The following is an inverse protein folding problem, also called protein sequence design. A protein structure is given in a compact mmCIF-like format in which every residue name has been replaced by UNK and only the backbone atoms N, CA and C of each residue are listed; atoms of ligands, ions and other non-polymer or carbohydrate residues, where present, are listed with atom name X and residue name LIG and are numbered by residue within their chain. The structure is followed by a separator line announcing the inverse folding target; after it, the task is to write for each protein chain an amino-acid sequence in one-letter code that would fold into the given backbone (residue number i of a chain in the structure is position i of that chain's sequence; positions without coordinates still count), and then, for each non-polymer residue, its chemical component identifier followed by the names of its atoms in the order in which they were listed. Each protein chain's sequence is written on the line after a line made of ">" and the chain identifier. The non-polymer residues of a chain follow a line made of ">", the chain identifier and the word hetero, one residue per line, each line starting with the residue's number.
data_IF_174075345676
#
_entry.id   IF_174075345676
#
_cell.length_a   1.000
_cell.length_b   1.000
_cell.length_c   1.000
_cell.angle_alpha   90.00
_cell.angle_beta   90.00
_cell.angle_gamma   90.00
#
_symmetry.space_group_name_H-M   'P 1'
#
loop_
_entity.id
_entity.type
_entity.pdbx_description
1 polymer ?
#
# COMPACT_ATOMS: atom_id res chain seq x y z
N UNK A 1 6.99 16.26 10.52
CA UNK A 1 5.94 15.85 9.67
C UNK A 1 5.30 14.55 11.00
N UNK A 2 5.85 13.71 11.48
CA UNK A 2 5.91 12.31 12.25
C UNK A 2 5.08 13.09 13.90
N UNK A 3 5.99 14.02 13.86
CA UNK A 3 5.79 14.91 15.43
C UNK A 3 4.63 15.67 14.98
N UNK A 4 3.84 16.26 14.42
CA UNK A 4 2.81 16.72 14.02
C UNK A 4 1.96 16.05 13.89
N UNK A 5 1.81 14.84 13.14
CA UNK A 5 1.03 13.44 13.41
C UNK A 5 1.39 12.81 15.15
N UNK A 6 1.88 12.83 15.47
CA UNK A 6 1.61 12.26 16.65
C UNK A 6 1.46 13.09 17.90
N UNK A 7 1.73 14.91 17.85
CA UNK A 7 1.03 15.38 18.79
C UNK A 7 -0.21 16.19 18.77
N UNK A 8 -0.93 15.78 16.79
CA UNK A 8 -2.47 16.26 16.54
C UNK A 8 -3.18 15.28 15.96
N UNK A 9 -2.84 13.78 16.02
CA UNK A 9 -3.79 13.10 14.98
C UNK A 9 -4.81 12.79 14.73
N UNK A 10 -5.81 13.94 15.19
CA UNK A 10 -7.01 14.73 14.99
C UNK A 10 -6.76 15.52 13.72
N UNK A 11 -5.88 16.43 13.79
CA UNK A 11 -5.70 17.59 12.42
C UNK A 11 -4.67 17.18 11.36
N UNK A 12 -3.66 15.85 11.21
CA UNK A 12 -2.61 15.40 10.48
C UNK A 12 -2.80 13.87 10.75
N UNK A 13 -3.83 13.76 10.64
CA UNK A 13 -4.02 11.81 10.42
C UNK A 13 -3.49 11.04 9.65
N UNK A 14 -2.43 11.61 8.54
CA UNK A 14 -2.14 10.82 7.71
C UNK A 14 -0.53 11.43 7.36
N UNK A 15 0.50 10.68 7.43
CA UNK A 15 1.74 10.94 6.93
C UNK A 15 1.82 9.74 5.63
N UNK A 16 2.01 10.34 4.73
CA UNK A 16 2.82 9.44 3.16
C UNK A 16 4.09 9.42 2.87
N UNK A 17 4.96 9.02 3.58
CA UNK A 17 6.33 9.05 3.79
C UNK A 17 7.38 8.45 2.86
N UNK A 18 7.96 8.85 2.22
CA UNK A 18 9.15 8.47 1.23
C UNK A 18 10.33 7.84 2.10
N UNK A 19 10.17 7.13 3.08
CA UNK A 19 11.67 6.87 3.43
C UNK A 19 13.04 6.36 3.12
N UNK A 20 12.61 5.65 1.83
CA UNK A 20 13.60 5.56 1.19
C UNK A 20 14.27 6.82 0.43
N UNK A 21 14.49 8.03 0.73
CA UNK A 21 15.01 9.12 0.54
C UNK A 21 16.32 8.95 -0.73
N UNK A 22 16.25 9.61 -1.34
CA UNK A 22 17.51 9.92 -2.74
C UNK A 22 17.38 9.05 -3.63
N UNK A 23 16.03 8.56 -4.43
CA UNK A 23 15.97 7.64 -5.48
C UNK A 23 14.45 8.20 -6.56
N UNK A 24 13.86 7.66 -7.33
CA UNK A 24 13.13 8.43 -8.45
C UNK A 24 12.01 8.09 -8.20
N UNK A 25 11.17 7.10 -6.94
CA UNK A 25 10.41 6.78 -5.68
C UNK A 25 9.45 7.48 -5.31
N UNK A 26 10.87 8.11 -4.42
CA UNK A 26 10.61 8.25 -2.89
C UNK A 26 11.01 9.82 -2.54
N UNK A 27 10.64 10.80 -4.05
CA UNK A 27 10.90 12.44 -4.03
C UNK A 27 9.63 13.29 -3.11
N UNK A 28 8.89 12.80 -2.63
CA UNK A 28 7.55 13.59 -1.84
C UNK A 28 7.22 13.30 -0.68
N UNK A 29 7.32 13.88 0.73
CA UNK A 29 6.78 13.41 1.82
C UNK A 29 5.70 14.37 2.61
N UNK A 30 4.89 13.46 2.24
CA UNK A 30 3.22 14.69 2.61
C UNK A 30 2.64 14.33 4.28
N UNK A 31 2.02 15.42 4.59
CA UNK A 31 1.47 15.38 5.98
C UNK A 31 -0.01 16.09 5.44
N UNK A 32 -0.89 15.25 5.44
CA UNK A 32 -1.90 15.96 5.09
C UNK A 32 -2.88 16.29 6.41
N UNK A 33 -3.51 17.45 6.02
CA UNK A 33 -4.10 18.64 7.05
C UNK A 33 -5.47 18.83 6.54
N UNK A 34 -6.36 19.62 7.41
CA UNK A 34 -7.58 20.26 7.20
C UNK A 34 -8.53 19.02 6.90
N UNK A 35 -8.71 17.56 7.80
CA UNK A 35 -9.66 16.55 7.58
C UNK A 35 -11.12 17.43 7.53
N UNK A 36 -12.04 16.72 6.66
CA UNK A 36 -13.33 17.33 6.37
C UNK A 36 -14.32 15.85 6.23
N UNK A 37 -15.66 16.15 5.70
CA UNK A 37 -16.06 14.97 5.20
C UNK A 37 -15.01 13.76 4.83
N UNK A 38 -16.20 12.55 5.45
CA UNK A 38 -15.79 11.14 5.04
C UNK A 38 -16.84 10.25 4.15
N UNK A 39 -16.47 9.58 3.14
CA UNK A 39 -17.16 8.43 2.53
C UNK A 39 -16.26 7.59 3.64
N UNK A 40 -17.25 6.20 3.72
CA UNK A 40 -16.56 5.01 4.54
C UNK A 40 -17.41 3.75 3.98
N UNK A 41 -16.73 2.71 4.08
CA UNK A 41 -17.90 1.36 3.63
C UNK A 41 -17.10 0.70 4.75
N UNK A 42 -18.31 0.47 5.51
CA UNK A 42 -18.20 -0.39 6.84
C UNK A 42 -18.07 -2.04 7.11
N UNK A 43 -17.27 -2.76 7.72
CA UNK A 43 -17.25 -4.40 7.64
C UNK A 43 -18.81 -5.17 7.45
N UNK A 44 -20.00 -4.24 7.46
CA UNK A 44 -21.19 -4.75 7.41
C UNK A 44 -21.74 -4.65 6.20
N UNK A 45 -20.39 -3.86 5.06
CA UNK A 45 -20.82 -3.34 3.72
C UNK A 45 -21.76 -2.22 3.77
N UNK A 46 -22.23 -1.52 4.78
CA UNK A 46 -22.95 -0.22 4.53
C UNK A 46 -22.12 0.79 4.53
N UNK A 47 -22.42 1.82 3.85
CA UNK A 47 -21.64 3.20 3.03
C UNK A 47 -22.47 3.78 4.06
N UNK A 48 -21.50 4.85 4.56
CA UNK A 48 -22.22 5.94 5.46
C UNK A 48 -21.02 7.41 4.75
N UNK A 49 -21.68 8.25 4.86
CA UNK A 49 -21.37 9.34 4.67
C UNK A 49 -21.01 10.06 3.53
N UNK A 50 -20.19 10.87 2.39
CA UNK A 50 -20.40 11.79 1.19
C UNK A 50 -20.50 11.17 -0.38
N UNK A 51 -21.20 11.31 -1.34
CA UNK A 51 -21.20 11.36 -2.42
C UNK A 51 -22.25 10.17 -2.33
N UNK A 52 -22.90 10.10 -3.80
CA UNK A 52 -24.49 9.00 -3.97
C UNK A 52 -23.73 7.91 -4.82
N UNK A 53 -24.59 7.28 -4.94
CA UNK A 53 -25.11 5.65 -5.43
C UNK A 53 -24.36 4.44 -4.37
N UNK A 54 -24.42 3.23 -5.45
CA UNK A 54 -24.79 2.00 -4.05
C UNK A 54 -23.48 1.37 -3.84
N UNK A 55 -22.77 1.79 -4.72
CA UNK A 55 -20.66 1.12 -4.45
C UNK A 55 -19.81 2.42 -3.70
N UNK A 56 -19.19 1.89 -3.04
CA UNK A 56 -17.98 3.22 -2.55
C UNK A 56 -17.18 3.63 -3.81
N UNK A 57 -16.71 3.15 -4.82
CA UNK A 57 -16.24 3.72 -6.02
C UNK A 57 -17.11 4.57 -6.60
N UNK A 58 -18.66 4.71 -6.94
CA UNK A 58 -19.07 5.03 -7.58
C UNK A 58 -19.97 6.95 -6.25
N UNK A 59 -19.87 6.63 -5.74
CA UNK A 59 -19.84 7.82 -4.48
C UNK A 59 -18.86 8.67 -4.24
N UNK A 60 -17.45 7.82 -4.25
CA UNK A 60 -15.95 8.80 -4.76
C UNK A 60 -16.18 9.48 -6.12
N UNK A 61 -16.76 8.56 -6.91
CA UNK A 61 -16.51 9.35 -8.35
C UNK A 61 -17.42 10.82 -8.26
N UNK A 62 -19.12 10.17 -7.52
CA UNK A 62 -19.73 11.49 -7.32
C UNK A 62 -19.54 12.55 -6.55
N UNK A 63 -18.67 12.60 -5.53
CA UNK A 63 -18.16 13.30 -4.41
C UNK A 63 -17.00 13.90 -5.26
N UNK A 64 -16.00 13.87 -5.77
CA UNK A 64 -14.83 14.08 -6.27
C UNK A 64 -15.38 15.03 -7.83
N UNK A 65 -16.31 14.74 -8.48
CA UNK A 65 -17.05 15.29 -9.87
C UNK A 65 -17.92 16.89 -9.20
N UNK A 66 -18.02 16.47 -8.16
CA UNK A 66 -18.38 17.87 -7.39
C UNK A 66 -17.63 18.77 -7.00
N UNK A 67 -16.68 18.42 -6.61
CA UNK A 67 -15.26 19.18 -5.70
C UNK A 67 -14.23 19.00 -6.53
N UNK A 68 -13.71 18.56 -7.83
CA UNK A 68 -12.63 18.89 -8.38
C UNK A 68 -12.09 20.09 -8.94
N UNK A 69 -10.94 20.32 -9.05
CA UNK A 69 -10.47 21.27 -9.30
C UNK A 69 -9.03 21.28 -9.85
N UNK A 70 -8.55 22.53 -10.22
CA UNK A 70 -7.17 22.42 -11.11
C UNK A 70 -5.93 21.49 -10.04
N UNK A 71 -5.37 21.14 -10.72
CA UNK A 71 -3.93 20.37 -10.46
C UNK A 71 -2.94 21.43 -9.93
N UNK A 72 -2.62 21.15 -8.88
CA UNK A 72 -1.75 21.67 -7.72
C UNK A 72 -0.58 22.08 -8.82
N UNK A 73 -0.10 23.02 -7.79
CA UNK A 73 0.99 24.19 -8.93
C UNK A 73 2.50 22.80 -8.95
N UNK A 74 3.15 23.19 -9.92
CA UNK A 74 3.91 22.22 -9.93
C UNK A 74 5.26 22.89 -9.03
N UNK A 75 6.10 21.84 -8.62
CA UNK A 75 6.18 20.34 -9.46
C UNK A 75 5.45 19.70 -7.94
N UNK A 76 4.46 20.08 -7.26
CA UNK A 76 3.96 19.52 -6.12
C UNK A 76 2.74 18.34 -6.44
N UNK A 77 3.16 17.33 -5.42
CA UNK A 77 2.01 16.68 -6.36
C UNK A 77 0.52 16.59 -5.87
N UNK A 78 0.30 17.56 -4.52
CA UNK A 78 -0.94 17.24 -3.93
C UNK A 78 -0.92 19.11 -3.15
N UNK A 79 -2.27 19.53 -3.01
CA UNK A 79 -2.62 20.76 -2.37
C UNK A 79 -4.21 20.54 -1.99
N UNK A 80 -4.90 19.93 -1.89
CA UNK A 80 -5.59 18.98 -1.53
C UNK A 80 -6.50 18.06 -2.38
N UNK A 81 -7.81 17.22 -1.82
CA UNK A 81 -8.44 16.93 -2.04
C UNK A 81 -8.62 15.29 -1.32
N UNK A 82 -8.39 14.03 -1.33
CA UNK A 82 -8.55 13.09 -0.32
C UNK A 82 -7.41 12.14 -0.39
N UNK A 83 -7.44 11.47 1.39
CA UNK A 83 -6.94 10.88 1.24
C UNK A 83 -7.97 9.29 1.09
N UNK A 84 -7.20 8.20 0.71
CA UNK A 84 -7.52 7.11 0.25
C UNK A 84 -7.30 5.72 1.36
N UNK A 85 -7.93 5.18 1.93
CA UNK A 85 -7.80 3.60 2.54
C UNK A 85 -9.03 2.74 1.93
N UNK A 86 -7.93 1.93 1.49
CA UNK A 86 -8.58 0.29 0.35
C UNK A 86 -8.55 -0.70 1.15
N UNK A 87 -9.49 -1.40 2.15
CA UNK A 87 -8.89 -2.72 2.65
C UNK A 87 -9.20 -3.84 1.22
N UNK A 88 -8.35 -5.02 2.06
CA UNK A 88 -8.55 -6.03 0.59
C UNK A 88 -10.23 -6.25 0.91
N UNK A 89 -11.13 -6.29 1.61
CA UNK A 89 -12.29 -7.13 1.06
C UNK A 89 -12.89 -6.27 0.29
N UNK A 90 -12.57 -4.75 0.01
CA UNK A 90 -13.35 -3.89 -0.56
C UNK A 90 -13.41 -4.70 -1.85
N UNK A 91 -12.39 -6.00 -2.50
CA UNK A 91 -12.25 -6.62 -3.65
C UNK A 91 -14.05 -7.43 -4.58
N UNK A 92 -14.88 -7.37 -2.97
CA UNK A 92 -16.35 -8.29 -3.40
C UNK A 92 -17.14 -6.89 -3.74
N UNK A 93 -16.99 -5.21 -3.98
CA UNK A 93 -17.56 -4.35 -3.84
C UNK A 93 -16.98 -4.22 -5.95
N UNK A 94 -15.43 -4.26 -6.34
CA UNK A 94 -15.30 -4.24 -7.54
C UNK A 94 -15.73 -5.58 -8.34
N UNK A 95 -15.58 -6.50 -7.82
CA UNK A 95 -16.11 -7.95 -8.30
C UNK A 95 -17.04 -9.02 -7.42
N UNK A 96 -18.55 -8.24 -7.93
CA UNK A 96 -19.51 -8.82 -6.73
C UNK A 96 -19.93 -10.10 -6.92
N UNK A 97 -18.93 -11.05 -7.88
CA UNK A 97 -18.73 -12.76 -7.79
C UNK A 97 -18.18 -13.34 -6.53
N UNK A 98 -17.39 -12.64 -6.25
CA UNK A 98 -16.56 -12.84 -5.44
C UNK A 98 -17.17 -12.98 -3.57
N UNK A 99 -16.72 -13.94 -3.13
CA UNK A 99 -17.59 -13.94 -1.52
C UNK A 99 -16.21 -14.35 -0.54
N UNK A 100 -15.56 -13.41 0.06
CA UNK A 100 -14.55 -12.86 0.62
C UNK A 100 -15.11 -13.36 1.94
N UNK A 101 -14.02 -14.26 3.41
CA UNK A 101 -14.53 -13.76 4.56
C UNK A 101 -14.55 -12.26 4.67
N UNK A 102 -15.34 -11.98 6.03
CA UNK A 102 -15.45 -10.43 7.04
C UNK A 102 -14.04 -9.82 6.91
N UNK A 103 -14.14 -8.77 6.82
CA UNK A 103 -12.98 -7.95 7.58
C UNK A 103 -12.76 -7.90 8.89
N UNK A 104 -11.49 -7.94 9.12
CA UNK A 104 -10.82 -7.65 10.59
C UNK A 104 -11.09 -6.77 11.06
N UNK A 105 -10.98 -5.18 9.95
CA UNK A 105 -11.23 -4.17 10.38
C UNK A 105 -12.56 -3.44 10.53
N UNK A 106 -13.29 -2.91 11.32
CA UNK A 106 -14.39 -2.00 11.05
C UNK A 106 -14.50 -1.26 10.31
N UNK A 107 -13.42 -1.01 9.12
CA UNK A 107 -13.54 -0.21 7.89
C UNK A 107 -13.09 -0.58 6.98
N UNK A 108 -13.77 -1.43 5.65
CA UNK A 108 -13.53 -1.67 4.57
C UNK A 108 -12.45 -1.02 3.30
N UNK A 109 -13.76 0.41 3.12
CA UNK A 109 -12.88 1.49 2.49
C UNK A 109 -13.21 3.00 3.19
N UNK A 110 -12.43 3.85 3.19
CA UNK A 110 -12.29 5.19 3.55
C UNK A 110 -12.12 6.18 2.55
N UNK A 111 -12.58 7.23 2.02
CA UNK A 111 -11.87 8.31 1.24
C UNK A 111 -12.10 9.70 2.65
N UNK A 112 -10.73 10.13 2.55
CA UNK A 112 -11.34 11.27 3.81
C UNK A 112 -10.65 12.52 2.93
N UNK A 113 -11.61 14.01 3.32
CA UNK A 113 -11.30 15.02 2.54
C UNK A 113 -10.90 16.02 3.35
N UNK A 114 -8.98 16.05 2.48
CA UNK A 114 -8.01 16.98 3.30
C UNK A 114 -7.54 17.89 2.15
N UNK A 115 -8.19 19.37 3.56
CA UNK A 115 -8.15 20.60 2.51
C UNK A 115 -6.63 21.02 2.51
N UNK A 116 -5.45 20.21 3.41
CA UNK A 116 -4.00 21.21 2.90
C UNK A 116 -2.84 20.28 3.25
N UNK A 117 -2.10 20.66 3.28
CA UNK A 117 -0.55 19.45 3.35
C UNK A 117 0.15 20.29 3.55
N UNK A 118 1.31 19.89 4.12
CA UNK A 118 2.91 20.03 4.21
C UNK A 118 3.46 19.01 3.41
N UNK A 119 4.01 19.58 2.68
CA UNK A 119 4.93 18.65 1.46
C UNK A 119 6.25 18.80 1.73
N UNK A 120 7.34 18.18 1.97
CA UNK A 120 8.75 18.11 1.30
C UNK A 120 8.96 17.15 0.09
N UNK A 121 9.90 18.52 -0.23
CA UNK A 121 10.39 17.26 -1.59
C UNK A 121 12.37 17.23 -1.37
N UNK A 122 12.30 15.78 -1.31
CA UNK A 122 14.04 15.74 -0.84
C UNK A 122 14.52 15.67 -1.71
N UNK A 123 14.55 15.61 -3.08
CA UNK A 123 15.24 16.51 -4.29
C UNK A 123 16.14 17.90 -4.64
N UNK A 124 14.90 18.81 -3.63
CA UNK A 124 14.85 20.54 -3.24
C UNK A 124 16.02 20.39 -2.11
N UNK A 125 15.26 20.21 -1.07
CA UNK A 125 15.28 19.93 0.04
C UNK A 125 14.06 21.58 0.82
N UNK A 126 13.24 21.19 0.03
CA UNK A 126 11.91 22.28 -0.43
C UNK A 126 11.04 21.95 0.80
N UNK A 127 10.47 22.52 1.78
CA UNK A 127 9.03 22.11 2.61
C UNK A 127 8.42 23.46 2.49
N UNK A 128 6.82 22.87 2.07
CA UNK A 128 5.80 24.14 1.39
C UNK A 128 4.44 23.40 2.21
N UNK A 129 3.89 24.69 2.76
CA UNK A 129 2.02 24.33 3.16
C UNK A 129 1.68 24.47 1.51
N UNK A 130 0.70 23.71 1.26
CA UNK A 130 -0.31 24.31 -0.01
C UNK A 130 -1.82 23.37 0.59
N UNK A 131 -2.81 24.49 0.28
CA UNK A 131 -3.50 24.84 0.39
C UNK A 131 -5.01 24.79 -0.49
N UNK A 132 -6.39 24.73 -0.54
CA UNK A 132 -7.40 24.76 -1.26
C UNK A 132 -7.62 26.02 -1.40
N UNK A 133 -8.19 26.83 -2.09
CA UNK A 133 -8.81 27.86 -1.90
C UNK A 133 -10.01 28.08 -0.99
N UNK A 134 -9.87 28.86 -0.01
CA UNK A 134 -10.88 28.46 0.95
C UNK A 134 -10.34 27.75 2.41
N UNK A 135 -9.62 27.15 2.39
CA UNK A 135 -8.43 26.56 3.17
C UNK A 135 -7.15 27.34 4.35
N UNK A 136 -7.24 28.67 3.95
CA UNK A 136 -6.26 29.49 4.33
C UNK A 136 -6.28 29.42 5.76
N UNK A 137 -7.35 29.20 6.49
CA UNK A 137 -7.18 28.93 8.32
C UNK A 137 -6.91 27.65 8.65
N UNK A 138 -6.57 26.81 7.31
CA UNK A 138 -5.37 25.37 7.99
C UNK A 138 -4.64 25.57 7.79
N UNK A 139 -3.82 25.93 7.07
CA UNK A 139 -2.72 26.88 6.54
C UNK A 139 -1.80 27.56 7.40
N UNK A 140 -2.67 28.27 8.39
CA UNK A 140 -2.30 29.07 8.92
C UNK A 140 -1.79 28.83 10.46
N UNK A 141 -3.43 27.48 10.88
CA UNK A 141 -2.91 26.62 12.02
C UNK A 141 -1.74 25.51 11.89
N UNK A 142 -1.56 25.20 10.54
CA UNK A 142 -0.57 24.11 9.84
C UNK A 142 0.78 24.82 10.47
N UNK A 143 0.58 26.43 9.68
CA UNK A 143 1.96 27.13 10.23
C UNK A 143 2.48 27.22 11.59
N UNK A 144 1.48 27.74 12.71
CA UNK A 144 1.71 27.76 13.82
C UNK A 144 2.11 26.56 14.83
N UNK A 145 1.29 25.02 14.62
CA UNK A 145 1.44 24.10 14.66
C UNK A 145 3.02 23.80 14.77
N UNK A 146 3.47 24.30 13.31
CA UNK A 146 4.79 23.65 12.87
C UNK A 146 6.14 24.35 13.82
N UNK A 147 5.59 25.63 14.36
CA UNK A 147 6.34 26.58 14.66
C UNK A 147 6.75 26.11 16.16
N UNK A 148 5.31 25.56 16.66
CA UNK A 148 5.20 25.37 18.03
C UNK A 148 5.56 23.88 18.22
N UNK A 149 6.00 23.16 17.33
CA UNK A 149 6.56 22.08 17.37
C UNK A 149 8.09 21.76 17.76
N UNK A 150 8.16 20.45 18.64
CA UNK A 150 9.46 20.73 19.21
C UNK A 150 10.72 19.65 18.40
N UNK A 151 11.65 19.02 18.52
CA UNK A 151 12.15 18.36 17.64
C UNK A 151 11.80 16.83 17.36
N UNK A 152 11.55 16.25 16.41
CA UNK A 152 10.49 15.13 16.72
C UNK A 152 11.33 13.72 17.62
N UNK A 153 10.47 13.13 18.60
CA UNK A 153 10.88 12.17 19.76
C UNK A 153 11.95 10.89 18.80
N UNK A 154 12.83 10.94 18.96
CA UNK A 154 13.33 9.62 18.48
C UNK A 154 12.83 8.81 18.31
N UNK A 155 13.43 7.17 17.83
CA UNK A 155 12.74 5.88 17.63
C UNK A 155 13.53 5.10 19.11
N UNK A 156 12.97 6.12 20.29
CA UNK A 156 13.32 5.76 21.86
C UNK A 156 13.39 4.10 21.78
N UNK A 157 14.16 3.58 23.19
CA UNK A 157 13.93 2.43 23.36
C UNK A 157 12.46 2.25 23.92
N UNK A 158 11.90 0.83 22.85
CA UNK A 158 10.54 0.12 23.55
C UNK A 158 11.02 -0.66 24.02
N UNK A 159 10.46 -0.78 25.50
CA UNK A 159 10.04 -2.25 26.44
C UNK A 159 9.89 -3.61 24.78
N UNK A 160 10.74 -4.53 25.24
CA UNK A 160 10.38 -5.36 23.97
C UNK A 160 8.73 -5.88 24.06
N UNK A 161 8.15 -6.01 22.38
CA UNK A 161 6.77 -6.47 22.67
C UNK A 161 6.47 -7.42 23.40
N UNK A 162 5.36 -8.12 24.02
CA UNK A 162 4.92 -9.34 24.17
C UNK A 162 5.13 -10.64 23.44
N UNK A 163 4.92 -11.55 23.70
CA UNK A 163 5.18 -12.82 23.08
C UNK A 163 4.49 -12.44 21.46
N UNK A 164 5.32 -12.72 20.41
CA UNK A 164 4.88 -12.60 19.17
C UNK A 164 4.23 -13.56 19.08
N UNK A 165 3.04 -13.78 18.04
CA UNK A 165 2.19 -15.29 17.63
C UNK A 165 2.16 -15.38 16.20
N UNK A 166 2.53 -16.54 16.25
CA UNK A 166 2.56 -16.49 14.28
C UNK A 166 1.47 -17.61 13.92
N UNK A 167 0.76 -17.84 13.23
CA UNK A 167 -0.50 -18.33 12.87
C UNK A 167 0.41 -19.68 12.58
N UNK A 168 -0.41 -20.99 13.12
CA UNK A 168 0.03 -22.38 13.25
C UNK A 168 0.42 -22.54 11.60
N UNK A 169 1.94 -22.98 11.66
CA UNK A 169 3.07 -23.08 10.23
C UNK A 169 1.83 -24.20 9.59
N UNK A 170 1.04 -25.13 10.08
CA UNK A 170 1.03 -26.17 8.95
C UNK A 170 -0.33 -26.35 8.32
N UNK A 171 -1.36 -25.12 9.20
CA UNK A 171 -1.92 -24.34 8.26
C UNK A 171 -1.81 -23.40 6.67
N UNK A 172 -0.79 -23.14 6.95
CA UNK A 172 -0.39 -22.42 5.56
C UNK A 172 0.38 -23.32 4.70
N UNK A 173 1.10 -24.51 4.96
CA UNK A 173 1.28 -25.77 4.26
C UNK A 173 0.09 -26.32 3.93
N UNK A 174 -0.75 -26.74 4.50
CA UNK A 174 -1.98 -27.25 4.08
C UNK A 174 -3.21 -26.18 3.03
N UNK A 175 -2.20 -25.08 2.75
CA UNK A 175 -2.86 -24.59 1.64
C UNK A 175 -1.83 -24.42 0.92
N UNK A 176 -0.80 -24.35 0.68
CA UNK A 176 0.30 -23.65 -0.31
C UNK A 176 0.31 -25.66 -1.15
N UNK A 177 0.51 -26.50 -0.16
CA UNK A 177 -0.35 -28.15 -0.94
C UNK A 177 -1.70 -27.67 -2.04
N UNK A 178 -2.90 -27.18 -1.20
CA UNK A 178 -4.16 -26.86 -2.24
C UNK A 178 -4.07 -26.05 -3.36
N UNK A 179 -2.92 -24.94 -3.03
CA UNK A 179 -3.10 -24.02 -3.96
C UNK A 179 -2.33 -24.85 -5.25
N UNK A 180 -1.16 -25.51 -4.85
CA UNK A 180 -0.64 -26.62 -5.94
C UNK A 180 -1.18 -27.49 -6.44
N UNK A 181 -2.28 -28.23 -5.94
CA UNK A 181 -3.32 -28.76 -6.58
C UNK A 181 -4.07 -28.02 -7.86
N UNK A 182 -4.23 -26.91 -6.92
CA UNK A 182 -5.66 -25.84 -8.14
C UNK A 182 -4.42 -25.72 -9.13
N UNK A 183 -3.22 -25.17 -9.48
CA UNK A 183 -2.30 -25.29 -10.01
C UNK A 183 -2.16 -26.03 -11.14
N UNK A 184 -1.62 -27.30 -10.47
CA UNK A 184 -1.61 -28.37 -11.70
C UNK A 184 -3.07 -28.24 -12.32
N UNK A 185 -3.90 -28.65 -11.93
CA UNK A 185 -5.65 -28.70 -12.42
C UNK A 185 -5.94 -27.46 -13.40
N UNK A 186 -4.41 -26.82 -13.75
CA UNK A 186 -5.47 -25.68 -14.62
C UNK A 186 -6.08 -24.52 -14.05
N UNK A 187 -6.47 -24.05 -12.81
CA UNK A 187 -7.02 -23.09 -12.21
C UNK A 187 -6.85 -22.02 -12.43
N UNK A 188 -5.62 -21.98 -12.01
CA UNK A 188 -4.99 -20.44 -11.58
C UNK A 188 -3.09 -21.21 -11.91
N UNK A 189 -2.27 -20.02 -12.74
CA UNK A 189 -0.86 -19.92 -12.71
C UNK A 189 -0.14 -19.87 -11.49
N UNK A 190 -0.59 -18.99 -10.63
CA UNK A 190 -0.25 -18.03 -9.58
C UNK A 190 -1.18 -18.01 -8.31
N UNK A 191 -1.19 -18.70 -7.15
CA UNK A 191 -1.73 -17.76 -5.86
C UNK A 191 -0.99 -17.01 -5.10
N UNK A 192 -1.17 -15.83 -3.62
CA UNK A 192 -0.24 -15.71 -3.54
C UNK A 192 -0.96 -16.03 -1.56
N UNK A 193 -0.43 -16.38 -1.11
CA UNK A 193 -0.77 -16.86 0.01
C UNK A 193 -0.31 -16.35 1.41
N UNK A 194 -1.28 -15.93 2.36
CA UNK A 194 -0.20 -15.28 3.41
C UNK A 194 -1.04 -15.80 4.83
N UNK A 195 -0.08 -15.60 5.82
CA UNK A 195 -0.20 -15.79 7.75
C UNK A 195 -0.26 -14.44 8.14
N UNK A 196 -0.20 -14.79 8.90
CA UNK A 196 -0.42 -13.60 10.28
C UNK A 196 0.21 -13.44 11.51
N UNK A 197 0.53 -12.65 12.06
CA UNK A 197 1.73 -12.86 12.96
C UNK A 197 0.76 -11.35 14.32
N UNK A 198 0.92 -11.85 15.40
CA UNK A 198 -0.14 -10.89 16.40
C UNK A 198 0.42 -10.63 17.60
N UNK A 199 0.90 -9.66 18.08
CA UNK A 199 1.44 -8.87 19.34
C UNK A 199 0.61 -7.71 19.86
N UNK A 200 0.67 -8.10 21.51
CA UNK A 200 0.31 -6.70 22.45
C UNK A 200 1.05 -5.98 21.71
N UNK A 201 0.69 -4.67 21.50
CA UNK A 201 1.33 -3.01 21.00
C UNK A 201 2.01 -3.15 22.86
N UNK A 202 3.20 -2.18 22.15
CA UNK A 202 4.22 -1.96 23.92
C UNK A 202 3.80 -0.99 24.40
N UNK A 203 3.42 -0.94 26.12
CA UNK A 203 2.67 -0.44 26.80
C UNK A 203 3.52 0.89 26.63
N UNK A 204 2.62 1.80 26.91
CA UNK A 204 3.06 3.65 26.64
C UNK A 204 3.71 3.83 24.88
N UNK A 205 3.86 3.05 24.08
CA UNK A 205 4.52 3.49 22.84
C UNK A 205 2.43 3.72 21.45
N UNK A 206 3.07 5.24 21.68
CA UNK A 206 1.65 5.85 20.43
C UNK A 206 2.09 5.05 19.06
N UNK A 207 1.32 4.63 18.33
CA UNK A 207 1.30 4.05 16.63
C UNK A 207 2.43 4.75 15.79
N UNK A 208 2.33 6.83 16.08
CA UNK A 208 3.60 7.47 15.51
C UNK A 208 5.32 6.66 16.22
N UNK A 209 5.20 6.49 16.96
CA UNK A 209 6.62 5.96 17.96
C UNK A 209 6.71 4.75 17.17
N UNK A 210 5.86 3.81 16.77
CA UNK A 210 6.25 2.83 16.53
C UNK A 210 6.25 2.59 15.14
N UNK A 211 5.83 3.22 14.34
CA UNK A 211 6.10 3.85 13.08
C UNK A 211 7.54 4.69 12.56
N UNK A 212 8.10 5.11 13.84
CA UNK A 212 9.16 5.41 13.47
C UNK A 212 10.37 4.51 13.73
N UNK A 213 10.14 3.82 14.40
CA UNK A 213 11.15 2.28 14.63
C UNK A 213 10.54 1.65 12.91
N UNK A 214 9.20 0.81 12.54
CA UNK A 214 9.47 0.74 11.22
C UNK A 214 10.27 0.98 10.41
N UNK A 215 9.87 2.55 9.72
CA UNK A 215 10.41 2.90 9.49
C UNK A 215 12.20 3.33 9.07
N UNK A 216 12.84 2.96 10.26
CA UNK A 216 14.06 2.99 10.40
C UNK A 216 14.76 1.38 10.53
N UNK A 217 13.82 0.41 10.29
CA UNK A 217 14.13 -0.89 10.75
C UNK A 217 13.67 -1.39 9.13
N UNK A 218 12.78 -0.98 8.04
CA UNK A 218 12.73 -1.47 6.98
C UNK A 218 11.96 0.05 6.17
N UNK A 219 12.94 0.90 5.63
CA UNK A 219 12.77 1.92 5.34
C UNK A 219 12.09 1.25 3.65
N UNK A 220 11.08 1.84 2.99
CA UNK A 220 10.06 1.59 1.95
C UNK A 220 9.75 3.34 0.86
N UNK A 221 9.55 2.82 -0.08
CA UNK A 221 9.76 4.10 -1.00
C UNK A 221 7.81 4.90 -0.81
N UNK A 222 7.32 3.81 -0.57
CA UNK A 222 6.03 3.63 -0.44
C UNK A 222 5.30 3.93 1.18
N UNK A 223 5.90 4.11 2.13
CA UNK A 223 5.66 4.30 3.44
C UNK A 223 4.76 5.07 4.13
N UNK A 224 3.88 4.94 5.16
CA UNK A 224 3.33 5.94 5.72
C UNK A 224 2.46 5.51 7.07
N UNK A 225 1.66 6.37 7.74
CA UNK A 225 1.00 5.79 8.51
C UNK A 225 -0.49 7.00 8.74
N UNK A 226 -1.54 6.09 8.56
CA UNK A 226 -2.85 6.62 8.86
C UNK A 226 -3.52 6.39 10.11
N UNK A 227 -3.99 7.32 10.91
CA UNK A 227 -4.76 7.05 11.54
C UNK A 227 -6.24 7.30 11.70
N UNK A 228 -7.27 6.36 11.61
CA UNK A 228 -8.24 6.86 11.95
C UNK A 228 -9.60 5.85 12.62
N UNK A 229 -10.46 7.19 13.44
CA UNK A 229 -11.16 5.56 14.65
C UNK A 229 -10.45 5.30 15.63
N UNK A 230 -10.33 3.70 16.07
CA UNK A 230 -9.36 2.83 16.31
C UNK A 230 -8.34 2.76 16.18
N UNK A 231 -8.16 2.66 15.00
CA UNK A 231 -7.70 2.01 13.82
C UNK A 231 -5.87 3.09 13.56
N UNK A 232 -5.01 2.50 13.63
CA UNK A 232 -3.71 3.08 12.76
C UNK A 232 -2.97 1.84 11.62
N UNK A 233 -3.17 2.35 10.66
CA UNK A 233 -2.46 1.32 9.65
C UNK A 233 -0.64 2.18 9.79
N UNK A 234 0.27 1.14 9.57
CA UNK A 234 1.67 1.97 9.39
C UNK A 234 2.45 0.91 8.53
N UNK A 235 2.44 1.21 7.67
CA UNK A 235 3.19 1.19 6.11
C UNK A 235 4.82 1.31 5.90
N UNK A 236 5.18 0.30 5.77
CA UNK A 236 6.89 0.60 4.95
C UNK A 236 6.80 -0.27 3.33
N UNK A 237 5.60 0.10 2.84
CA UNK A 237 5.77 -0.31 0.95
C UNK A 237 6.69 -0.34 0.87
N UNK A 238 7.29 -1.10 0.08
CA UNK A 238 8.14 -0.70 -1.70
C UNK A 238 7.15 -0.80 -2.72
N UNK A 239 5.99 -1.13 -2.91
CA UNK A 239 5.09 -0.87 -4.27
C UNK A 239 4.01 -0.27 -3.97
N UNK A 240 4.16 0.18 -5.15
CA UNK A 240 2.65 1.57 -5.94
C UNK A 240 2.13 0.50 -6.53
N UNK A 241 0.60 0.47 -5.85
CA UNK A 241 -0.54 -0.31 -7.20
C UNK A 241 -0.64 0.57 -8.34
N UNK A 242 -1.23 1.76 -8.13
CA UNK A 242 -0.83 2.78 -9.13
C UNK A 242 -0.63 4.29 -9.11
N UNK A 243 -0.28 5.21 -10.33
CA UNK A 243 -0.37 6.43 -10.47
C UNK A 243 -0.85 7.10 -11.30
N UNK A 244 -1.83 8.21 -11.46
CA UNK A 244 -2.22 8.89 -12.35
C UNK A 244 -1.84 10.19 -11.76
N UNK A 245 -1.50 10.88 -13.49
CA UNK A 245 -0.83 11.88 -13.63
C UNK A 245 -1.62 12.77 -14.62
N UNK A 246 -2.24 13.67 -14.82
CA UNK A 246 -2.92 14.11 -15.63
C UNK A 246 -3.77 12.95 -16.43
N UNK A 247 -3.42 12.38 -17.58
CA UNK A 247 -3.72 11.49 -18.74
C UNK A 247 -2.81 10.59 -18.48
N UNK A 248 -1.50 10.28 -17.85
CA UNK A 248 -1.09 8.98 -17.79
C UNK A 248 -1.34 8.25 -16.63
N UNK A 249 -1.24 6.94 -17.12
CA UNK A 249 -1.24 6.15 -15.65
C UNK A 249 -0.08 5.30 -15.53
N UNK A 250 0.31 4.52 -14.98
CA UNK A 250 1.37 3.88 -14.33
C UNK A 250 0.96 2.87 -13.03
N UNK A 251 1.84 1.88 -13.54
CA UNK A 251 1.91 0.92 -12.24
C UNK A 251 3.14 0.14 -12.40
N UNK A 252 3.77 -0.60 -11.34
CA UNK A 252 5.05 -0.85 -11.39
C UNK A 252 5.20 -2.27 -10.87
N UNK A 253 5.00 -3.17 -11.46
CA UNK A 253 5.32 -4.63 -10.98
C UNK A 253 6.74 -4.44 -10.28
N UNK A 254 6.79 -5.48 -8.89
CA UNK A 254 8.34 -5.86 -8.80
C UNK A 254 7.85 -7.22 -8.52
N UNK A 255 9.19 -8.12 -9.33
CA UNK A 255 9.41 -9.22 -8.90
C UNK A 255 11.30 -9.22 -8.67
N UNK A 256 11.27 -10.65 -8.14
CA UNK A 256 12.76 -11.03 -7.10
C UNK A 256 13.15 -10.36 -6.55
N UNK A 257 13.69 -10.67 -5.54
CA UNK A 257 14.23 -10.05 -4.58
C UNK A 257 16.19 -11.34 -4.24
N UNK A 258 16.70 -10.25 -4.22
CA UNK A 258 17.82 -10.76 -3.55
C UNK A 258 18.79 -9.88 -2.70
N UNK A 259 19.28 -10.46 -1.65
CA UNK A 259 19.85 -9.63 0.10
C UNK A 259 20.88 -8.52 -0.99
N UNK A 260 20.94 -7.60 -0.33
CA UNK A 260 21.88 -6.89 -0.93
C UNK A 260 23.31 -7.15 0.66
N UNK A 261 24.71 -7.46 -0.22
CA UNK A 261 26.01 -8.23 0.50
C UNK A 261 26.83 -6.66 0.44
N UNK A 262 27.58 -6.49 2.11
CA UNK A 262 28.71 -5.43 1.53
C UNK A 262 29.53 -6.38 0.92
N UNK A 263 29.50 -7.46 0.32
CA UNK A 263 31.10 -7.42 -0.73
C UNK A 263 30.20 -8.78 -1.72
N UNK A 264 29.72 -8.25 -2.99
CA UNK A 264 29.50 -9.15 -4.09
C UNK A 264 28.08 -8.76 -4.62
N UNK A 265 27.58 -7.17 -4.50
CA UNK A 265 26.33 -6.97 -5.10
C UNK A 265 26.32 -7.49 -6.55
N UNK A 266 27.24 -7.05 -7.07
CA UNK A 266 27.17 -7.52 -8.80
C UNK A 266 26.65 -8.64 -8.62
N UNK A 267 26.88 -10.12 -7.87
CA UNK A 267 26.93 -11.34 -8.36
C UNK A 267 25.54 -11.94 -7.95
N UNK A 268 25.14 -10.93 -6.26
CA UNK A 268 23.29 -11.21 -6.61
C UNK A 268 22.54 -10.47 -7.56
N UNK A 269 23.16 -9.45 -8.05
CA UNK A 269 21.86 -8.73 -9.53
C UNK A 269 22.36 -9.78 -10.55
N UNK A 270 23.58 -10.73 -10.90
CA UNK A 270 23.75 -11.13 -11.75
C UNK A 270 23.17 -12.64 -11.52
N UNK A 271 22.80 -13.03 -10.51
CA UNK A 271 22.07 -13.89 -10.50
C UNK A 271 20.32 -14.01 -10.62
N UNK A 272 20.32 -12.77 -9.60
CA UNK A 272 18.78 -12.17 -9.43
C UNK A 272 18.41 -11.53 -11.74
N UNK A 273 19.16 -11.61 -12.23
CA UNK A 273 18.62 -10.88 -13.91
C UNK A 273 18.68 -12.42 -15.12
N UNK A 274 19.59 -13.37 -14.20
CA UNK A 274 19.84 -14.45 -14.76
C UNK A 274 19.19 -15.64 -14.67
N UNK A 275 18.16 -15.34 -13.71
CA UNK A 275 17.12 -16.67 -13.37
C UNK A 275 15.56 -16.40 -14.34
N UNK A 276 15.74 -17.73 -14.81
CA UNK A 276 15.09 -17.83 -16.21
C UNK A 276 13.60 -17.88 -14.78
N UNK A 277 13.19 -18.63 -13.84
CA UNK A 277 12.24 -18.87 -13.38
C UNK A 277 11.42 -16.93 -12.98
N UNK A 278 12.74 -15.77 -12.32
CA UNK A 278 12.22 -14.76 -11.99
C UNK A 278 11.33 -13.93 -13.05
N UNK A 279 12.62 -14.36 -14.26
CA UNK A 279 12.06 -13.35 -15.46
C UNK A 279 10.81 -14.07 -16.28
N UNK A 280 10.06 -15.30 -15.94
CA UNK A 280 8.81 -16.05 -16.41
C UNK A 280 7.87 -15.16 -15.46
N UNK A 281 8.06 -15.66 -14.07
CA UNK A 281 7.02 -14.58 -13.29
C UNK A 281 6.75 -13.31 -13.41
N UNK A 282 7.84 -12.50 -13.75
CA UNK A 282 7.76 -10.81 -14.41
C UNK A 282 7.54 -10.62 -15.32
N UNK A 283 7.18 -11.51 -16.45
CA UNK A 283 6.76 -11.25 -17.92
C UNK A 283 5.17 -11.36 -17.61
N UNK A 284 4.65 -12.41 -16.42
CA UNK A 284 3.55 -12.75 -16.81
C UNK A 284 2.60 -11.42 -15.96
N UNK A 285 3.53 -11.04 -14.48
CA UNK A 285 2.85 -9.72 -14.07
C UNK A 285 2.66 -8.80 -14.65
N UNK A 286 3.97 -8.36 -15.43
CA UNK A 286 3.86 -7.23 -16.66
C UNK A 286 2.29 -7.86 -17.57
N UNK A 287 2.19 -8.77 -18.03
CA UNK A 287 1.10 -9.02 -19.10
C UNK A 287 -0.31 -8.92 -18.18
N UNK A 288 -0.50 -9.14 -16.97
CA UNK A 288 -1.55 -8.58 -16.05
C UNK A 288 -2.06 -7.37 -15.58
N UNK A 289 -0.82 -6.33 -15.31
CA UNK A 289 -0.93 -5.33 -15.54
C UNK A 289 -1.22 -4.60 -16.71
N UNK A 290 -0.75 -4.86 -18.18
CA UNK A 290 -1.20 -4.53 -19.25
C UNK A 290 -2.95 -4.66 -19.53
N UNK A 291 -3.00 -5.75 -19.12
CA UNK A 291 -4.68 -6.17 -18.81
C UNK A 291 -5.39 -5.08 -18.26
N UNK A 292 -5.04 -4.99 -17.40
CA UNK A 292 -5.73 -4.29 -16.32
C UNK A 292 -5.76 -2.95 -16.86
N UNK A 293 -4.65 -2.33 -17.53
CA UNK A 293 -4.38 -1.00 -17.77
C UNK A 293 -5.20 -1.03 -19.27
N UNK A 294 -5.49 -1.89 -20.29
CA UNK A 294 -5.89 -1.78 -21.17
C UNK A 294 -7.93 -1.76 -20.71
N UNK A 295 -8.39 -2.05 -19.97
CA UNK A 295 -9.39 -1.54 -19.52
C UNK A 295 -9.59 0.11 -19.63
N UNK A 296 -8.96 0.81 -18.98
CA UNK A 296 -8.68 1.99 -19.19
C UNK A 296 -8.44 2.87 -20.04
N UNK A 297 -7.08 2.67 -20.95
CA UNK A 297 -6.36 3.23 -21.50
C UNK A 297 -7.06 3.59 -23.46
N UNK A 298 -6.57 4.24 -24.20
CA UNK A 298 -6.65 4.62 -25.16
C UNK A 298 -6.24 3.28 -26.19
N UNK A 299 -6.78 2.72 -26.55
CA UNK A 299 -6.29 1.75 -27.79
C UNK A 299 -4.82 1.72 -28.27
N UNK A 300 -3.82 1.20 -28.09
CA UNK A 300 -2.22 0.96 -28.20
C UNK A 300 -1.34 1.72 -27.87
N UNK A 301 -2.18 2.84 -26.87
CA UNK A 301 -1.45 3.68 -25.69
C UNK A 301 -0.34 2.45 -24.90
N UNK A 302 -0.65 1.78 -24.39
CA UNK A 302 -0.45 0.70 -22.96
C UNK A 302 1.16 0.21 -23.70
N UNK A 303 2.03 0.29 -23.06
CA UNK A 303 3.58 -0.16 -23.06
C UNK A 303 4.07 -0.58 -22.02
N UNK A 304 5.07 -1.56 -22.18
CA UNK A 304 6.66 -1.09 -21.07
C UNK A 304 7.65 0.06 -21.36
N UNK A 305 7.81 1.11 -20.59
CA UNK A 305 8.43 1.70 -21.07
C UNK A 305 9.56 1.66 -20.16
N UNK A 306 9.58 1.26 -19.08
CA UNK A 306 11.32 0.23 -18.63
C UNK A 306 10.85 -1.15 -18.08
N UNK A 307 11.93 -1.85 -18.70
CA UNK A 307 11.89 -3.57 -18.72
C UNK A 307 12.87 -3.90 -18.01
N UNK A 308 12.43 -4.84 -17.03
CA UNK A 308 13.38 -5.51 -15.88
C UNK A 308 14.58 -5.04 -15.23
N UNK A 309 14.45 -3.68 -15.12
CA UNK A 309 15.31 -2.55 -14.77
C UNK A 309 15.76 -3.40 -13.16
N UNK A 310 16.96 -3.25 -12.89
CA UNK A 310 17.15 -3.87 -11.42
C UNK A 310 17.54 -2.57 -10.31
N UNK A 311 16.32 -2.26 -9.44
CA UNK A 311 16.54 -1.39 -8.54
C UNK A 311 17.22 -1.87 -6.89
N UNK A 312 18.09 -0.93 -6.72
CA UNK A 312 19.11 -1.45 -5.62
C UNK A 312 18.46 -0.73 -4.25
N UNK A 313 17.99 -1.03 -3.74
CA UNK A 313 17.65 -0.44 -1.82
C UNK A 313 18.67 -0.65 -0.87
N UNK A 314 18.30 -0.21 0.55
CA UNK A 314 19.49 -0.73 1.70
C UNK A 314 19.60 -1.75 1.63
N UNK A 315 19.08 -2.88 1.66
CA UNK A 315 19.11 -4.27 1.97
C UNK A 315 18.72 -5.02 1.06
N UNK A 316 17.84 -5.33 -0.16
CA UNK A 316 18.18 -5.65 -1.72
C UNK A 316 17.52 -5.21 -2.90
N UNK A 317 18.02 -6.45 -3.53
CA UNK A 317 17.73 -6.03 -5.07
C UNK A 317 16.63 -6.49 -5.63
N UNK A 318 15.50 -5.68 -6.50
CA UNK A 318 14.40 -5.84 -6.70
C UNK A 318 14.78 -5.95 -8.85
N UNK A 319 14.11 -6.62 -9.06
CA UNK A 319 13.58 -6.84 -10.84
C UNK A 319 12.38 -5.48 -10.64
N UNK A 320 12.38 -4.45 -11.59
CA UNK A 320 11.20 -3.86 -11.63
C UNK A 320 10.67 -3.18 -13.04
N UNK A 321 9.51 -3.31 -13.39
CA UNK A 321 9.10 -3.07 -14.61
C UNK A 321 8.33 -2.12 -14.70
N UNK A 322 8.14 -0.79 -15.49
CA UNK A 322 7.08 0.19 -15.69
C UNK A 322 6.02 -0.06 -16.93
N UNK A 323 4.43 -0.41 -16.37
CA UNK A 323 3.90 -0.48 -17.29
C UNK A 323 2.61 1.10 -17.61
N UNK A 324 2.45 1.44 -18.79
CA UNK A 324 2.29 2.86 -18.31
C UNK A 324 1.41 2.97 -19.79
N UNK A 325 0.15 3.91 -19.88
CA UNK A 325 -0.74 4.04 -20.94
C UNK A 325 -1.44 5.41 -20.53
N UNK A 326 -2.10 6.02 -21.82
CA UNK A 326 -2.90 6.98 -21.57
C UNK A 326 -4.20 7.14 -21.37
N UNK A 327 -4.71 7.63 -20.35
CA UNK A 327 -6.28 7.02 -20.06
C UNK A 327 -7.36 7.73 -20.63
N UNK A 328 -8.52 7.16 -21.06
CA UNK A 328 -9.25 8.15 -21.93
C UNK A 328 -9.97 9.13 -21.46
N UNK A 329 -11.06 9.68 -22.14
CA UNK A 329 -11.07 10.96 -21.16
C UNK A 329 -12.08 10.76 -20.32
N UNK A 330 -13.01 9.66 -19.93
CA UNK A 330 -14.16 9.52 -19.56
C UNK A 330 -14.22 8.76 -18.22
N UNK A 331 -12.48 8.38 -17.96
CA UNK A 331 -11.97 7.08 -16.82
C UNK A 331 -11.67 8.36 -15.69
N UNK A 332 -12.90 7.77 -14.63
CA UNK A 332 -12.86 8.54 -12.65
C UNK A 332 -12.04 7.54 -12.09
N UNK A 333 -11.50 8.63 -11.32
CA UNK A 333 -10.83 7.95 -10.19
C UNK A 333 -11.38 6.35 -9.58
N UNK A 334 -12.87 6.25 -9.20
CA UNK A 334 -13.27 5.24 -8.79
C UNK A 334 -13.31 3.92 -10.05
N UNK A 335 -13.28 4.51 -11.41
CA UNK A 335 -12.74 3.41 -12.61
C UNK A 335 -11.91 2.61 -12.66
N UNK A 336 -10.35 3.56 -12.05
CA UNK A 336 -8.97 3.55 -11.87
C UNK A 336 -9.20 2.52 -10.87
N UNK A 337 -9.58 2.21 -9.27
CA UNK A 337 -9.83 1.77 -8.30
C UNK A 337 -10.55 0.00 -8.83
N UNK A 338 -11.69 0.67 -9.70
CA UNK A 338 -11.98 -1.13 -10.12
C UNK A 338 -11.23 -1.79 -10.99
N UNK A 339 -10.55 -1.38 -12.16
CA UNK A 339 -9.61 -2.02 -12.74
C UNK A 339 -8.33 -2.43 -12.56
N UNK A 340 -7.50 -1.82 -11.41
CA UNK A 340 -6.28 -2.41 -10.88
C UNK A 340 -6.68 -2.52 -9.66
N UNK A 341 -7.39 -2.62 -8.98
CA UNK A 341 -7.58 -3.22 -7.36
C UNK A 341 -8.32 -4.59 -6.91
N UNK A 342 -7.54 -5.38 -6.12
CA UNK A 342 -6.18 -5.30 -5.70
C UNK A 342 -5.24 -5.61 -6.55
N UNK A 343 -4.55 -5.17 -6.31
CA UNK A 343 -3.06 -5.63 -7.28
C UNK A 343 -2.56 -6.99 -7.52
N UNK A 344 -2.17 -7.20 -8.58
CA UNK A 344 -1.92 -8.20 -9.01
C UNK A 344 -0.75 -9.19 -8.61
N UNK A 345 0.05 -8.35 -8.40
CA UNK A 345 1.29 -9.37 -7.82
C UNK A 345 1.04 -9.58 -6.14
N UNK A 346 0.19 -8.84 -5.58
CA UNK A 346 -0.63 -9.91 -4.59
C UNK A 346 -2.02 -10.42 -4.31
N UNK A 347 -1.97 -11.08 -5.68
CA UNK A 347 -3.57 -11.61 -5.73
C UNK A 347 -3.00 -13.20 -6.52
N UNK A 348 -2.83 -13.15 -7.75
CA UNK A 348 -2.08 -14.20 -8.76
C UNK A 348 -3.18 -13.80 -10.02
N UNK A 349 -2.89 -14.98 -10.86
CA UNK A 349 -3.55 -15.01 -12.21
C UNK A 349 -4.03 -16.31 -12.57
N UNK A 350 -5.54 -16.55 -13.37
CA UNK A 350 -6.48 -15.09 -12.86
C UNK A 350 -6.77 -14.62 -11.64
N UNK A 351 -6.83 -13.59 -12.05
CA UNK A 351 -7.08 -11.84 -10.40
C UNK A 351 -8.22 -12.92 -10.05
N UNK A 352 -9.52 -12.78 -10.69
CA UNK A 352 -10.73 -13.46 -10.00
C UNK A 352 -10.62 -14.52 -8.61
N UNK A 353 -10.01 -15.35 -9.99
CA UNK A 353 -10.42 -16.96 -9.50
C UNK A 353 -8.71 -16.76 -8.66
N UNK A 354 -7.77 -16.65 -8.74
CA UNK A 354 -7.11 -16.20 -7.26
C UNK A 354 -7.57 -16.24 -5.84
N UNK A 355 -8.41 -14.57 -6.00
CA UNK A 355 -8.76 -13.74 -5.02
C UNK A 355 -9.82 -15.35 -4.10
N UNK A 356 -10.80 -15.72 -5.34
CA UNK A 356 -11.50 -17.02 -4.86
C UNK A 356 -10.86 -17.67 -3.77
N UNK A 357 -9.79 -18.68 -4.24
CA UNK A 357 -9.06 -19.63 -3.66
C UNK A 357 -7.94 -18.97 -2.89
N UNK A 358 -7.92 -17.65 -2.55
CA UNK A 358 -6.84 -16.88 -1.13
C UNK A 358 -8.19 -17.01 0.06
N UNK A 359 -9.38 -16.17 -0.33
CA UNK A 359 -10.25 -16.39 0.80
C UNK A 359 -10.75 -17.60 1.08
N UNK A 360 -11.00 -19.17 0.06
CA UNK A 360 -11.25 -20.39 0.52
C UNK A 360 -9.98 -20.33 1.55
N UNK A 361 -8.62 -20.77 1.05
CA UNK A 361 -7.80 -21.04 1.67
C UNK A 361 -7.27 -20.64 2.70
N UNK A 362 -7.32 -19.14 2.79
CA UNK A 362 -7.12 -18.34 4.07
C UNK A 362 -8.27 -18.46 4.87
N UNK A 363 -9.23 -18.58 4.73
CA UNK A 363 -10.66 -18.65 5.47
C UNK A 363 -10.57 -17.47 6.64
N UNK A 364 -9.77 -16.23 6.52
CA UNK A 364 -9.96 -15.22 7.46
C UNK A 364 -9.53 -13.79 6.52
N UNK A 365 -10.46 -12.70 6.99
CA UNK A 365 -10.44 -11.73 5.93
C UNK A 365 -8.83 -11.12 6.27
N UNK A 366 -8.55 -10.54 5.26
CA UNK A 366 -7.07 -9.78 5.05
C UNK A 366 -7.27 -8.44 5.41
N UNK A 367 -7.81 -7.54 5.76
CA UNK A 367 -7.87 -6.08 6.45
C UNK A 367 -7.33 -5.52 5.91
N UNK A 368 -6.29 -4.49 5.93
CA UNK A 368 -5.00 -3.85 5.64
C UNK A 368 -3.92 -4.42 4.64
N UNK A 369 -3.72 -5.66 4.69
CA UNK A 369 -2.95 -6.16 3.86
C UNK A 369 -3.10 -6.76 2.13
N UNK A 370 -2.52 -6.75 2.04
CA UNK A 370 -2.53 -6.05 0.40
C UNK A 370 -3.49 -5.41 -0.63
N UNK A 371 -4.06 -4.40 1.03
CA UNK A 371 -5.07 -3.16 0.52
C UNK A 371 -4.40 -2.17 -0.14
N UNK A 372 -4.66 -1.45 -0.33
CA UNK A 372 -3.87 0.23 -0.78
C UNK A 372 -4.21 1.11 -0.07
N UNK A 373 -3.46 2.42 0.06
CA UNK A 373 -3.89 3.71 0.47
C UNK A 373 -2.77 4.71 -0.04
N UNK A 374 -3.31 6.29 0.16
CA UNK A 374 -2.58 6.98 -0.64
C UNK A 374 -3.13 8.18 -1.11
N UNK A 375 -3.45 9.34 -2.01
CA UNK A 375 -4.42 10.45 -2.13
C UNK A 375 -4.92 10.18 -3.27
N UNK A 376 -6.09 11.36 -3.32
CA UNK A 376 -6.27 11.41 -4.97
C UNK A 376 -6.64 13.11 -4.50
N UNK A 377 -5.60 13.68 -5.35
CA UNK A 377 -6.51 14.92 -5.69
C UNK A 377 -7.23 15.40 -6.59
N UNK A 378 -7.53 16.91 -5.77
CA UNK A 378 -8.77 17.22 -7.25
C UNK A 378 -8.67 17.60 -8.37
N UNK A 379 -7.60 17.27 -8.84
CA UNK A 379 -7.63 17.16 -10.56
C UNK A 379 -7.88 15.97 -11.10
N UNK A 380 -8.14 14.74 -10.09
CA UNK A 380 -7.86 13.30 -10.32
C UNK A 380 -6.45 12.69 -10.58
N UNK A 381 -5.60 13.29 -10.54
CA UNK A 381 -4.27 12.59 -9.78
C UNK A 381 -4.28 11.60 -8.30
N UNK A 382 -3.62 10.83 -8.93
CA UNK A 382 -3.36 9.65 -7.69
C UNK A 382 -2.45 8.79 -7.65
N UNK A 383 -2.14 8.64 -6.47
CA UNK A 383 -0.92 7.67 -6.31
C UNK A 383 -1.36 7.09 -4.94
N UNK A 384 -1.55 5.64 -5.04
CA UNK A 384 -1.87 4.44 -4.17
C UNK A 384 -0.60 3.49 -4.27
N UNK A 385 -0.57 3.08 -2.81
CA UNK A 385 0.68 1.95 -2.45
C UNK A 385 -0.06 0.70 -2.88
N UNK A 386 0.66 -0.06 -2.52
CA UNK A 386 -0.01 -1.75 -2.14
C UNK A 386 0.27 -2.05 -0.36
N UNK A 387 -0.42 -1.99 0.46
CA UNK A 387 -0.27 -2.41 1.54
C UNK A 387 0.42 -3.77 2.20
N UNK A 388 1.52 -3.92 1.72
CA UNK A 388 2.71 -5.25 2.22
C UNK A 388 3.59 -4.43 3.27
N UNK A 389 4.49 -5.50 4.03
CA UNK A 389 5.58 -4.74 4.96
C UNK A 389 4.23 -3.70 5.96
N UNK A 390 3.02 -4.03 6.04
CA UNK A 390 2.25 -3.04 7.22
C UNK A 390 2.04 -3.87 8.54
N UNK A 391 1.49 -3.01 9.68
CA UNK A 391 1.57 -3.45 10.71
C UNK A 391 -0.29 -2.40 10.48
N UNK A 392 -0.84 -3.02 11.12
CA UNK A 392 -2.22 -2.49 12.28
C UNK A 392 -2.44 -2.72 13.40
N UNK A 393 -2.34 -1.12 13.87
CA UNK A 393 -2.44 -1.17 15.16
C UNK A 393 -4.15 -1.18 15.75
N UNK A 394 -4.82 -1.84 16.24
CA UNK A 394 -6.14 -1.72 16.84
C UNK A 394 -5.99 -2.88 18.21
N UNK A 395 -6.99 -1.68 19.25
CA UNK A 395 -7.34 -2.18 20.61
C UNK A 395 -5.90 -2.56 21.65
N UNK A 396 -4.95 -2.09 21.45
CA UNK A 396 -4.15 -2.13 22.27
C UNK A 396 -3.43 -3.81 21.33
N UNK A 397 -3.41 -3.87 20.62
CA UNK A 397 -2.70 -5.43 19.30
C UNK A 397 -2.45 -4.75 18.17
N UNK A 398 -0.95 -5.74 17.85
CA UNK A 398 -0.64 -5.55 17.13
C UNK A 398 -0.84 -6.63 15.77
N UNK A 399 -1.34 -6.45 14.60
CA UNK A 399 -1.14 -7.49 13.35
C UNK A 399 -0.51 -6.82 12.20
N UNK A 400 0.45 -7.99 11.52
CA UNK A 400 1.11 -7.71 10.45
C UNK A 400 0.83 -9.16 9.56
N UNK A 401 0.91 -9.40 8.41
CA UNK A 401 0.89 -10.42 7.66
C UNK A 401 2.06 -10.33 6.76
N UNK A 402 2.36 -11.71 6.11
CA UNK A 402 2.89 -11.50 5.20
C UNK A 402 3.09 -12.92 3.86
N UNK A 403 3.29 -12.65 2.86
CA UNK A 403 2.63 -13.83 2.11
C UNK A 403 4.25 -14.21 1.37
N UNK A 404 3.57 -15.08 0.40
CA UNK A 404 4.43 -15.77 -1.15
C UNK A 404 3.20 -16.18 -1.59
N UNK A 405 4.11 -15.76 -3.09
CA UNK A 405 3.34 -16.38 -4.52
C UNK A 405 3.84 -17.75 -4.91
N UNK A 406 2.91 -18.34 -4.79
CA UNK A 406 2.47 -19.74 -4.76
C UNK A 406 2.54 -20.20 -6.39
N UNK A 407 3.56 -20.74 -7.18
CA UNK A 407 3.53 -21.34 -8.62
C UNK A 407 3.84 -23.02 -8.37
N UNK A 408 3.85 -23.61 -9.82
CA UNK A 408 4.11 -25.26 -10.26
C UNK A 408 5.38 -25.42 -9.46
N UNK A 409 6.11 -24.75 -9.09
CA UNK A 409 7.69 -25.28 -9.18
C UNK A 409 7.97 -24.84 -7.41
N UNK A 410 7.12 -24.31 -6.63
CA UNK A 410 6.72 -23.31 -5.07
C UNK A 410 7.03 -24.96 -4.30
N UNK A 411 8.37 -25.08 -3.30
CA UNK A 411 7.92 -25.82 -1.93
C UNK A 411 7.19 -25.55 -0.84
N UNK A 412 6.31 -26.45 -0.51
CA UNK A 412 5.82 -25.10 0.77
C UNK A 412 6.53 -24.91 1.77
N UNK A 413 7.61 -25.92 2.11
CA UNK A 413 8.49 -25.22 3.23
C UNK A 413 9.13 -24.16 3.08
N UNK A 414 10.02 -23.76 1.95
CA UNK A 414 10.63 -23.27 1.10
C UNK A 414 9.61 -21.46 1.47
N UNK A 415 8.16 -21.50 1.07
CA UNK A 415 7.69 -20.90 1.03
C UNK A 415 7.08 -20.07 2.39
N UNK A 416 7.00 -21.24 3.31
CA UNK A 416 7.02 -20.97 4.73
C UNK A 416 8.07 -19.91 5.03
N UNK A 417 9.41 -20.65 4.82
CA UNK A 417 10.43 -19.36 5.05
C UNK A 417 10.61 -18.10 4.12
N UNK A 418 9.95 -17.96 3.33
CA UNK A 418 9.80 -16.75 2.59
C UNK A 418 8.95 -15.70 3.52
N UNK A 419 7.40 -16.23 3.92
CA UNK A 419 6.93 -15.58 4.74
C UNK A 419 7.65 -15.01 5.89
N UNK A 420 8.35 -16.12 6.54
CA UNK A 420 8.85 -15.49 7.62
C UNK A 420 10.28 -14.47 7.09
N UNK A 421 10.59 -14.42 5.97
CA UNK A 421 11.50 -13.67 5.43
C UNK A 421 11.32 -12.19 5.20
N UNK A 422 9.98 -12.38 5.02
CA UNK A 422 9.65 -10.90 4.67
C UNK A 422 8.86 -10.67 5.50
N UNK A 423 8.31 -10.91 6.78
CA UNK A 423 7.96 -10.65 7.87
C UNK A 423 9.13 -9.73 8.49
N UNK A 424 10.32 -10.46 8.37
CA UNK A 424 11.44 -9.61 9.43
C UNK A 424 11.72 -8.73 10.22
N UNK A 425 11.28 -7.79 8.59
CA UNK A 425 11.83 -6.28 9.01
C UNK A 425 11.04 -5.48 9.77
N UNK A 426 9.84 -6.37 9.82
CA UNK A 426 8.75 -5.51 10.16
C UNK A 426 8.34 -6.14 11.65
N UNK A 427 9.14 -7.02 11.70
CA UNK A 427 9.01 -7.55 13.24
C UNK A 427 10.08 -7.37 13.96
N UNK A 428 11.29 -7.00 13.21
CA UNK A 428 12.48 -5.91 14.17
C UNK A 428 11.70 -4.50 14.56
N UNK A 429 10.88 -4.00 14.03
CA UNK A 429 10.05 -2.80 14.84
C UNK A 429 9.69 -2.55 15.87
N UNK A 430 9.10 -4.39 16.37
CA UNK A 430 8.38 -4.52 17.66
C UNK A 430 9.71 -4.74 18.91
N UNK A 431 10.85 -5.10 18.44
CA UNK A 431 11.81 -5.63 19.26
C UNK A 431 12.71 -7.14 18.91
N UNK A 432 11.69 -7.52 18.18
CA UNK A 432 12.16 -9.14 18.22
C UNK A 432 13.84 -8.84 17.12
N UNK A 433 14.30 -9.99 18.02
CA UNK A 433 15.64 -10.04 18.05
C UNK A 433 15.74 -11.22 16.97
N UNK A 434 15.06 -11.78 16.24
CA UNK A 434 15.45 -12.93 15.18
C UNK A 434 14.99 -12.89 14.03
#
# INVERSE_FOLDING_TARGET
>A
MLALHEQYPERYPVLLDSSAAGRPLGRFTLLLAGPEGRLLLDQDRRLHGEGNGDHFCDRLDAWWQRERGPAPPAPWPFAGGWFLYLGYELASEVEPSLRLPPSPLPVVALAWRMRAALLHDHSSGATTILAEPGAAGVAERLRSDLQAIGPAPGPGPIGAAGAIVEDEPEQYLEACRAALAHIAAGDVYQANLARCWRAPAPEGVTPAKLYARLRAANPGAFSGIAGFDDVAILSSSPERLVRVSGRRIDTRPIAGTRPRLASGDAASIAELTASAKERAEHVMLIDLERNDLGRLCEPGSVRVDEFMAVESYAHVHHIVSNVCGQLRDDVTPGAVIRALFPGGTITGCPKVRCMQLIGDLEGKGRGAYTGAMGYLALDGSLDLNILIRTMTVRGGEVELRAGAGIVADSDPLHELDETRAKARGVLRALGSTG
#
